data_IF_424261951430
#
_entry.id   IF_424261951430
#
_cell.length_a   1.000
_cell.length_b   1.000
_cell.length_c   1.000
_cell.angle_alpha   90.00
_cell.angle_beta   90.00
_cell.angle_gamma   90.00
#
_symmetry.space_group_name_H-M   'P 1'
#
loop_
_entity.id
_entity.type
_entity.pdbx_description
1 polymer ?
#
# COMPACT_ATOMS: atom_id res chain seq x y z
N UNK A 1 36.18 -7.80 50.68
CA UNK A 1 36.74 -6.72 50.58
C UNK A 1 38.14 -6.68 49.80
N UNK A 2 37.73 -5.94 48.48
CA UNK A 2 38.39 -5.16 47.31
C UNK A 2 40.24 -5.71 47.32
N UNK A 3 40.78 -6.02 46.07
CA UNK A 3 40.88 -5.55 45.19
C UNK A 3 41.27 -5.64 43.94
N UNK A 4 41.50 -5.01 42.65
CA UNK A 4 41.45 -5.02 41.31
C UNK A 4 43.40 -5.18 41.07
N UNK A 5 43.52 -5.94 39.80
CA UNK A 5 44.11 -4.73 39.21
C UNK A 5 43.98 -4.61 37.40
N UNK A 6 44.78 -3.54 37.53
CA UNK A 6 44.61 -3.39 35.63
C UNK A 6 45.20 -3.55 34.63
N UNK A 7 45.37 -3.39 33.32
CA UNK A 7 46.08 -3.60 31.96
C UNK A 7 47.22 -2.49 31.75
N UNK A 8 47.95 -3.00 30.53
CA UNK A 8 48.49 -2.26 29.63
C UNK A 8 49.50 -3.35 28.58
N UNK A 9 49.82 -1.97 27.45
CA UNK A 9 50.04 -2.46 25.87
C UNK A 9 50.59 -3.74 25.57
N UNK A 10 50.34 -4.36 24.25
CA UNK A 10 51.72 -4.16 23.35
C UNK A 10 51.20 -4.40 21.74
N UNK A 11 51.78 -3.80 20.62
CA UNK A 11 52.14 -4.02 19.31
C UNK A 11 52.48 -4.89 18.70
N UNK A 12 51.86 -5.41 17.48
CA UNK A 12 52.47 -6.24 16.09
C UNK A 12 53.05 -5.24 14.94
N UNK A 13 54.09 -6.10 14.47
CA UNK A 13 54.45 -5.71 12.75
C UNK A 13 54.23 -6.50 11.52
N UNK A 14 54.41 -6.36 10.46
CA UNK A 14 54.23 -6.61 8.94
C UNK A 14 55.22 -7.30 8.40
N UNK A 15 54.50 -8.50 7.67
CA UNK A 15 55.53 -9.61 6.60
C UNK A 15 54.42 -10.07 5.56
N UNK A 16 55.20 -10.48 4.03
CA UNK A 16 54.88 -10.41 2.95
C UNK A 16 55.80 -11.61 2.57
N UNK A 17 55.74 -12.48 1.29
CA UNK A 17 55.10 -12.05 -0.27
C UNK A 17 54.52 -13.39 -1.06
N UNK A 18 54.37 -12.55 -2.49
CA UNK A 18 54.91 -14.03 -3.92
C UNK A 18 54.04 -14.76 -4.11
N UNK A 19 53.76 -15.44 -5.63
CA UNK A 19 53.23 -16.25 -6.51
C UNK A 19 53.97 -17.33 -6.67
N UNK A 20 53.03 -18.23 -7.92
CA UNK A 20 54.08 -18.34 -9.08
C UNK A 20 53.32 -18.78 -9.98
N UNK A 21 54.12 -19.35 -11.16
CA UNK A 21 53.73 -19.50 -12.95
C UNK A 21 52.67 -21.16 -13.61
N UNK A 22 52.83 -20.89 -14.30
CA UNK A 22 52.31 -21.73 -15.54
C UNK A 22 52.97 -22.91 -15.97
N UNK A 23 52.80 -23.52 -17.73
CA UNK A 23 53.57 -24.80 -17.61
C UNK A 23 52.99 -25.72 -17.67
N UNK A 24 52.26 -26.88 -19.25
CA UNK A 24 52.85 -27.46 -20.65
C UNK A 24 51.48 -28.00 -21.29
N UNK A 25 52.28 -28.77 -22.16
CA UNK A 25 51.24 -28.76 -23.52
C UNK A 25 51.28 -30.07 -23.41
N UNK A 26 50.67 -31.70 -24.36
CA UNK A 26 50.30 -31.54 -25.74
C UNK A 26 50.01 -33.17 -26.38
N UNK A 27 49.35 -32.93 -27.37
CA UNK A 27 49.58 -34.00 -28.32
C UNK A 27 47.89 -34.54 -28.73
N UNK A 28 47.25 -34.01 -30.27
CA UNK A 28 47.15 -35.35 -31.42
C UNK A 28 46.23 -35.91 -31.67
N UNK A 29 45.20 -35.44 -32.89
CA UNK A 29 44.90 -36.86 -33.72
C UNK A 29 43.65 -36.49 -34.38
N UNK A 30 43.35 -36.12 -35.48
CA UNK A 30 42.49 -36.74 -36.68
C UNK A 30 40.93 -37.18 -36.46
N UNK A 31 39.70 -36.08 -37.23
CA UNK A 31 39.47 -36.96 -38.59
C UNK A 31 38.33 -35.97 -39.38
N UNK A 32 38.54 -36.01 -40.21
CA UNK A 32 37.33 -34.95 -41.21
C UNK A 32 36.15 -34.97 -42.02
N UNK A 33 35.24 -34.36 -41.70
CA UNK A 33 34.64 -34.58 -42.89
C UNK A 33 33.73 -33.03 -43.65
N UNK A 34 33.70 -32.62 -44.73
CA UNK A 34 33.46 -31.97 -45.33
C UNK A 34 32.32 -30.71 -45.27
N UNK A 35 31.87 -29.15 -45.32
CA UNK A 35 31.25 -28.27 -45.96
C UNK A 35 30.25 -28.56 -47.29
N UNK A 36 30.11 -27.81 -48.30
CA UNK A 36 29.32 -26.34 -47.26
C UNK A 36 28.04 -25.70 -47.89
N UNK A 37 27.60 -24.59 -47.96
CA UNK A 37 27.15 -23.66 -48.77
C UNK A 37 25.48 -23.68 -48.49
N UNK A 38 24.52 -22.80 -48.81
CA UNK A 38 25.04 -21.02 -48.84
C UNK A 38 23.66 -20.41 -49.10
N UNK A 39 23.98 -19.32 -48.53
CA UNK A 39 23.70 -17.67 -49.64
C UNK A 39 22.25 -17.45 -49.47
N UNK A 40 21.83 -16.34 -49.01
CA UNK A 40 20.52 -15.65 -49.16
C UNK A 40 20.09 -14.66 -50.29
N UNK A 41 19.57 -13.81 -50.30
CA UNK A 41 19.37 -13.02 -51.48
C UNK A 41 18.67 -13.31 -52.78
N UNK A 42 17.34 -13.57 -53.31
CA UNK A 42 16.97 -12.30 -54.43
C UNK A 42 15.88 -11.98 -54.42
N UNK A 43 14.79 -11.04 -55.45
CA UNK A 43 13.78 -10.36 -54.68
C UNK A 43 12.84 -10.59 -56.51
N UNK A 44 12.02 -9.49 -56.27
CA UNK A 44 11.28 -9.35 -57.20
C UNK A 44 10.11 -10.21 -58.03
N UNK A 45 9.12 -10.38 -58.32
CA UNK A 45 8.40 -9.39 -59.12
C UNK A 45 6.55 -9.87 -58.88
N UNK A 46 5.55 -8.92 -59.38
CA UNK A 46 4.67 -7.96 -59.20
C UNK A 46 3.24 -9.16 -60.10
N UNK A 47 2.17 -8.35 -59.91
CA UNK A 47 0.88 -8.43 -60.39
C UNK A 47 -0.02 -9.47 -60.37
N UNK A 48 -1.24 -9.45 -60.61
CA UNK A 48 -2.16 -8.28 -59.83
C UNK A 48 -4.01 -8.65 -61.05
N UNK A 49 -4.72 -7.97 -60.20
CA UNK A 49 -6.21 -6.95 -60.69
C UNK A 49 -6.89 -6.84 -59.90
N UNK A 50 -7.59 -5.58 -60.08
CA UNK A 50 -8.51 -5.14 -59.60
C UNK A 50 -9.86 -5.86 -60.24
N UNK A 51 -10.68 -5.85 -59.32
CA UNK A 51 -12.01 -5.12 -59.69
C UNK A 51 -13.15 -4.47 -58.50
N UNK A 52 -13.29 -2.87 -59.32
CA UNK A 52 -13.99 -1.98 -58.42
C UNK A 52 -15.78 -2.42 -59.25
N UNK A 53 -16.84 -2.32 -58.92
CA UNK A 53 -17.77 -1.66 -59.24
C UNK A 53 -18.54 -1.19 -57.85
N UNK A 54 -18.76 0.62 -58.19
CA UNK A 54 -20.01 1.11 -57.48
C UNK A 54 -21.13 0.71 -57.86
N UNK A 55 -22.26 0.74 -56.89
CA UNK A 55 -23.23 1.83 -57.04
C UNK A 55 -24.35 1.80 -56.22
N UNK A 56 -24.89 3.18 -55.51
CA UNK A 56 -26.10 3.29 -54.99
C UNK A 56 -27.17 2.65 -53.98
N UNK A 57 -27.92 4.29 -53.41
CA UNK A 57 -28.62 3.87 -52.73
C UNK A 57 -30.61 3.47 -52.92
N UNK A 58 -31.22 3.16 -52.30
CA UNK A 58 -32.69 3.22 -52.19
C UNK A 58 -33.43 3.73 -51.12
N UNK A 59 -33.95 4.35 -51.13
CA UNK A 59 -35.33 5.01 -49.79
C UNK A 59 -36.50 3.13 -49.42
N UNK A 60 -37.16 3.48 -48.63
CA UNK A 60 -38.27 3.32 -47.91
C UNK A 60 -38.37 3.19 -46.79
N UNK A 61 -39.83 3.64 -46.49
CA UNK A 61 -40.20 4.32 -45.43
C UNK A 61 -41.19 4.21 -44.67
N UNK A 62 -41.66 4.61 -43.44
CA UNK A 62 -42.79 5.07 -42.62
C UNK A 62 -43.61 3.96 -42.24
N UNK A 63 -44.23 4.06 -40.76
CA UNK A 63 -45.38 3.95 -39.95
C UNK A 63 -44.83 3.91 -38.57
N UNK A 64 -45.17 4.54 -37.71
CA UNK A 64 -46.06 5.98 -36.92
C UNK A 64 -47.38 4.91 -36.86
N UNK A 65 -47.30 5.04 -35.36
CA UNK A 65 -48.47 5.08 -34.64
C UNK A 65 -48.82 6.09 -33.84
N UNK A 66 -49.64 6.72 -33.46
CA UNK A 66 -50.08 7.93 -32.68
C UNK A 66 -51.17 7.68 -31.07
N UNK A 67 -51.38 7.84 -30.25
CA UNK A 67 -52.55 8.20 -29.49
C UNK A 67 -52.08 9.03 -27.91
N UNK A 68 -53.11 9.91 -27.52
CA UNK A 68 -53.18 10.52 -26.82
C UNK A 68 -54.47 11.31 -26.62
N UNK A 69 -54.68 12.44 -25.82
CA UNK A 69 -55.00 12.80 -24.45
C UNK A 69 -56.06 12.75 -24.29
N UNK A 70 -56.28 12.75 -22.73
CA UNK A 70 -57.24 13.59 -22.08
C UNK A 70 -56.99 13.88 -20.65
N UNK A 71 -57.57 14.92 -20.27
CA UNK A 71 -57.38 15.58 -19.00
C UNK A 71 -58.74 15.69 -18.30
N UNK A 72 -59.05 16.93 -17.00
CA UNK A 72 -58.26 16.55 -15.67
C UNK A 72 -59.32 16.41 -14.66
N UNK A 73 -59.20 16.10 -13.32
CA UNK A 73 -59.88 17.21 -11.98
C UNK A 73 -59.25 16.92 -10.57
N UNK A 74 -59.67 17.36 -9.76
CA UNK A 74 -59.15 17.55 -8.37
C UNK A 74 -59.55 16.58 -7.64
N UNK A 75 -59.43 16.67 -6.32
CA UNK A 75 -58.45 17.74 -5.26
C UNK A 75 -58.50 16.74 -3.99
N UNK A 76 -57.53 17.82 -3.27
CA UNK A 76 -56.72 17.59 -1.30
C UNK A 76 -56.34 16.80 -1.00
N UNK A 77 -55.38 16.63 0.03
CA UNK A 77 -55.36 16.58 1.14
C UNK A 77 -54.44 14.67 1.55
N UNK A 78 -53.17 15.17 2.19
CA UNK A 78 -52.57 13.90 2.84
C UNK A 78 -51.16 14.04 3.07
N UNK A 79 -50.16 14.37 3.96
CA UNK A 79 -48.72 14.32 4.35
C UNK A 79 -48.63 13.07 4.99
N UNK A 80 -47.44 12.38 3.68
CA UNK A 80 -46.52 11.19 4.58
C UNK A 80 -45.08 11.10 3.31
N UNK A 81 -44.21 10.84 3.73
CA UNK A 81 -42.97 10.49 3.73
C UNK A 81 -42.54 9.56 2.38
N UNK A 82 -41.49 9.79 1.35
CA UNK A 82 -41.00 8.83 1.13
C UNK A 82 -39.66 9.60 0.01
N UNK A 83 -38.60 9.89 0.67
CA UNK A 83 -37.53 10.27 -0.07
C UNK A 83 -36.50 9.07 -0.37
N UNK A 84 -36.58 8.47 -0.78
CA UNK A 84 -35.66 7.60 -1.22
C UNK A 84 -34.21 7.97 -1.56
N UNK A 85 -33.12 8.17 -0.88
CA UNK A 85 -31.71 8.20 -1.15
C UNK A 85 -31.08 7.12 -1.10
N UNK A 86 -30.90 6.80 -2.54
CA UNK A 86 -29.85 5.58 -2.63
C UNK A 86 -28.91 5.40 -1.55
N UNK A 87 -28.80 4.76 -0.98
CA UNK A 87 -27.25 4.19 -0.08
C UNK A 87 -26.33 3.84 -1.41
N UNK A 88 -25.27 4.49 -1.46
CA UNK A 88 -24.42 4.29 -2.72
C UNK A 88 -23.78 2.85 -1.68
N UNK A 89 -23.62 1.77 -2.10
CA UNK A 89 -22.58 0.52 -1.03
C UNK A 89 -21.25 1.23 -1.47
N UNK A 90 -20.68 1.19 -0.30
CA UNK A 90 -19.71 1.54 -0.29
C UNK A 90 -18.94 -0.01 -0.12
N UNK A 91 -17.75 -0.27 -0.52
CA UNK A 91 -17.10 -1.50 -0.38
C UNK A 91 -16.61 -2.05 1.12
N UNK A 92 -17.00 -2.60 1.72
CA UNK A 92 -16.56 -2.68 3.38
C UNK A 92 -15.04 -3.46 3.18
N UNK A 93 -13.98 -2.01 3.22
CA UNK A 93 -12.67 -2.89 3.82
C UNK A 93 -12.58 -4.52 4.67
N UNK A 94 -12.84 -5.40 4.44
CA UNK A 94 -12.86 -6.81 4.85
C UNK A 94 -10.94 -7.12 4.75
N UNK A 95 -10.68 -7.17 6.51
CA UNK A 95 -9.19 -7.67 5.85
C UNK A 95 -9.05 -8.40 5.26
N UNK A 96 -8.28 -9.00 4.00
CA UNK A 96 -8.05 -9.87 3.63
C UNK A 96 -7.49 -11.52 3.89
N UNK A 97 -7.96 -12.09 3.69
CA UNK A 97 -7.81 -13.30 4.42
C UNK A 97 -6.63 -14.39 4.01
N UNK A 98 -5.33 -14.72 4.94
CA UNK A 98 -4.51 -15.98 3.90
C UNK A 98 -5.35 -17.21 4.86
N UNK A 99 -6.14 -17.57 3.75
CA UNK A 99 -6.79 -19.28 3.78
C UNK A 99 -6.23 -20.20 3.07
N UNK A 100 -5.80 -21.25 3.85
CA UNK A 100 -4.99 -22.18 2.77
C UNK A 100 -6.12 -22.98 2.30
N UNK A 101 -5.92 -23.31 1.07
CA UNK A 101 -7.06 -23.80 0.02
C UNK A 101 -7.68 -25.47 0.74
N UNK A 102 -6.54 -26.15 1.24
CA UNK A 102 -6.81 -27.40 1.71
C UNK A 102 -7.42 -27.60 2.89
N UNK A 103 -8.63 -26.34 3.03
CA UNK A 103 -9.63 -26.67 3.98
C UNK A 103 -11.04 -25.77 3.47
N UNK A 104 -11.52 -26.38 2.55
CA UNK A 104 -12.94 -26.57 2.23
C UNK A 104 -14.07 -26.82 3.10
N UNK A 105 -13.66 -26.00 4.37
CA UNK A 105 -14.82 -25.91 5.48
C UNK A 105 -15.86 -24.77 5.48
N UNK A 106 -17.11 -25.35 5.06
CA UNK A 106 -18.27 -24.59 4.70
C UNK A 106 -18.86 -22.86 5.75
N UNK A 107 -17.80 -22.16 5.11
CA UNK A 107 -18.20 -20.69 6.03
C UNK A 107 -19.12 -20.15 5.37
N UNK A 108 -20.43 -20.60 5.58
CA UNK A 108 -21.61 -20.10 5.35
C UNK A 108 -21.35 -18.32 5.47
N UNK A 109 -21.87 -17.59 4.79
CA UNK A 109 -22.07 -15.97 5.50
C UNK A 109 -23.06 -15.88 6.59
N UNK A 110 -22.58 -15.92 7.42
CA UNK A 110 -22.65 -15.39 9.07
C UNK A 110 -22.58 -13.77 9.42
N UNK A 111 -23.56 -12.96 8.60
CA UNK A 111 -23.33 -11.87 8.77
C UNK A 111 -24.45 -11.99 10.08
N UNK A 112 -23.50 -11.57 11.16
CA UNK A 112 -23.98 -11.63 12.60
C UNK A 112 -23.79 -10.74 13.12
N UNK A 113 -24.01 -8.98 13.21
CA UNK A 113 -23.88 -7.67 14.02
C UNK A 113 -23.58 -7.89 15.32
N UNK A 114 -24.30 -9.00 16.35
CA UNK A 114 -24.72 -9.04 17.39
C UNK A 114 -23.99 -10.54 17.92
N UNK A 115 -23.13 -10.87 17.62
CA UNK A 115 -22.68 -11.84 18.67
C UNK A 115 -21.16 -11.14 18.70
N UNK A 116 -20.85 -11.28 20.05
CA UNK A 116 -19.42 -11.36 20.23
C UNK A 116 -18.38 -12.22 19.79
N UNK A 117 -17.28 -12.27 19.77
CA UNK A 117 -16.34 -13.18 18.96
C UNK A 117 -15.70 -14.07 20.27
N UNK A 118 -15.88 -12.83 21.43
CA UNK A 118 -15.31 -14.01 22.89
C UNK A 118 -16.33 -14.31 23.48
N UNK A 119 -16.51 -15.16 24.61
CA UNK A 119 -17.38 -15.06 25.55
C UNK A 119 -17.72 -14.06 26.35
N UNK A 120 -18.71 -13.75 26.77
CA UNK A 120 -18.83 -12.56 28.03
C UNK A 120 -17.94 -12.48 29.62
N UNK A 121 -16.85 -13.38 29.30
CA UNK A 121 -16.18 -13.57 30.68
C UNK A 121 -15.48 -12.54 30.98
N UNK A 122 -15.91 -11.85 32.10
CA UNK A 122 -14.94 -10.65 32.95
C UNK A 122 -15.26 -9.09 31.79
N UNK A 123 -16.19 -9.00 31.29
CA UNK A 123 -16.68 -7.61 30.59
C UNK A 123 -16.85 -6.65 31.90
N UNK A 124 -17.03 -7.26 33.11
CA UNK A 124 -18.03 -6.29 34.22
C UNK A 124 -16.68 -5.14 34.90
N UNK A 125 -15.61 -5.53 34.67
CA UNK A 125 -14.50 -4.48 35.40
C UNK A 125 -13.90 -3.57 34.77
N UNK A 126 -13.82 -3.76 33.12
CA UNK A 126 -13.20 -2.89 32.22
C UNK A 126 -14.22 -2.28 31.54
N UNK A 127 -15.78 -2.96 31.12
CA UNK A 127 -16.76 -2.26 30.87
C UNK A 127 -16.95 -0.70 31.47
N UNK A 128 -16.48 -0.69 32.63
CA UNK A 128 -17.20 0.25 33.27
C UNK A 128 -16.27 1.33 33.43
N UNK A 129 -14.76 1.33 33.33
CA UNK A 129 -13.23 2.10 33.25
C UNK A 129 -13.35 2.83 31.78
N UNK A 130 -13.07 4.06 31.91
CA UNK A 130 -12.96 4.78 30.61
C UNK A 130 -11.87 4.37 30.32
N UNK A 131 -11.07 4.77 29.53
CA UNK A 131 -9.76 4.28 28.47
C UNK A 131 -8.97 5.33 29.19
N UNK A 132 -8.80 6.16 29.43
CA UNK A 132 -7.86 7.36 31.08
C UNK A 132 -7.81 6.61 32.11
N UNK A 133 -8.60 5.95 32.47
CA UNK A 133 -8.23 4.98 34.02
C UNK A 133 -7.29 3.86 33.49
N UNK A 134 -7.53 3.18 32.41
CA UNK A 134 -6.97 2.07 32.00
C UNK A 134 -5.40 2.06 31.62
N UNK A 135 -5.19 3.85 31.22
CA UNK A 135 -4.11 4.03 31.02
C UNK A 135 -3.00 4.00 32.17
N UNK A 136 -4.10 4.36 32.99
CA UNK A 136 -3.56 4.16 34.60
C UNK A 136 -2.83 3.38 35.53
N UNK A 137 -3.97 2.44 34.89
CA UNK A 137 -4.21 1.39 36.32
C UNK A 137 -2.67 0.30 36.49
N UNK A 138 -2.43 -0.22 37.24
CA UNK A 138 -1.40 -1.35 37.95
C UNK A 138 -1.51 -2.25 37.48
N UNK A 139 -2.45 -3.02 37.21
CA UNK A 139 -2.29 -4.29 36.90
C UNK A 139 -2.39 -4.24 35.14
N UNK A 140 -2.23 -3.56 34.49
CA UNK A 140 -2.02 -4.14 33.06
C UNK A 140 -0.16 -3.88 32.78
N UNK A 141 0.39 -5.04 32.19
CA UNK A 141 1.72 -4.58 31.60
C UNK A 141 2.28 -3.45 30.45
N UNK A 142 2.89 -2.71 30.70
CA UNK A 142 3.41 -2.14 29.37
C UNK A 142 4.13 -2.83 28.44
N UNK A 143 3.75 -2.45 27.18
CA UNK A 143 4.69 -3.16 25.78
C UNK A 143 5.45 -2.30 25.68
N UNK A 144 5.11 -1.05 25.91
CA UNK A 144 6.08 0.29 25.31
C UNK A 144 6.26 0.98 26.47
N UNK A 145 7.52 1.61 26.45
CA UNK A 145 8.73 2.76 27.69
C UNK A 145 7.08 3.79 27.90
N UNK A 146 6.57 4.29 27.16
CA UNK A 146 5.50 5.52 26.79
C UNK A 146 4.07 4.84 27.63
N UNK A 147 3.81 3.74 27.88
CA UNK A 147 2.74 3.29 28.22
C UNK A 147 1.93 3.30 27.53
N UNK A 148 1.72 3.94 26.18
CA UNK A 148 0.81 4.05 25.24
C UNK A 148 0.32 2.86 24.63
N UNK A 149 1.13 1.63 24.63
CA UNK A 149 0.64 0.38 24.55
C UNK A 149 0.61 -0.71 25.59
N UNK A 150 -0.27 -1.05 25.87
CA UNK A 150 -0.86 -1.82 27.23
C UNK A 150 -1.48 -3.30 26.94
N UNK A 151 -1.13 -4.32 27.58
CA UNK A 151 -1.72 -5.51 27.83
C UNK A 151 -2.01 -6.11 28.82
N UNK A 152 -3.40 -6.71 29.37
CA UNK A 152 -3.85 -7.69 30.07
C UNK A 152 -4.05 -9.00 29.82
N UNK A 153 -3.40 -9.54 30.51
CA UNK A 153 -3.55 -11.16 30.38
C UNK A 153 -5.02 -12.00 30.98
N UNK A 154 -6.37 -12.27 29.97
CA UNK A 154 -7.09 -12.98 30.75
C UNK A 154 -7.44 -14.48 31.25
N UNK A 155 -6.58 -14.92 29.97
CA UNK A 155 -6.55 -16.28 30.11
C UNK A 155 -5.18 -16.93 29.47
N UNK A 156 -4.41 -17.45 30.66
CA UNK A 156 -2.99 -17.80 30.52
C UNK A 156 -3.02 -19.02 29.59
N UNK A 157 -1.79 -18.76 28.51
CA UNK A 157 -1.56 -20.21 27.83
C UNK A 157 -1.21 -21.50 28.09
N UNK A 158 -1.03 -22.34 27.90
CA UNK A 158 -0.83 -24.01 28.66
C UNK A 158 0.89 -23.99 29.00
N UNK A 159 0.64 -25.05 30.08
CA UNK A 159 2.70 -24.61 29.91
C UNK A 159 3.30 -24.94 29.23
N UNK A 160 4.74 -24.70 28.74
CA UNK A 160 5.43 -24.88 27.58
C UNK A 160 4.73 -24.08 25.90
N UNK A 161 3.94 -23.06 26.29
CA UNK A 161 2.95 -22.75 25.04
C UNK A 161 4.55 -21.95 24.04
N UNK A 162 4.47 -22.03 22.72
CA UNK A 162 5.18 -21.22 22.18
C UNK A 162 4.98 -19.78 21.91
N UNK A 163 6.02 -18.52 22.24
CA UNK A 163 6.09 -17.61 22.18
C UNK A 163 6.21 -17.27 20.52
N UNK A 164 5.77 -16.36 19.43
CA UNK A 164 6.43 -15.92 17.89
C UNK A 164 7.34 -15.07 18.39
N UNK A 165 8.12 -14.84 16.70
CA UNK A 165 9.00 -14.17 16.89
C UNK A 165 8.96 -13.65 15.41
N UNK A 166 9.79 -12.58 15.18
CA UNK A 166 9.72 -11.92 13.69
C UNK A 166 10.03 -12.79 12.43
N UNK A 167 9.10 -12.42 11.94
CA UNK A 167 9.12 -13.12 10.48
C UNK A 167 8.39 -14.43 10.61
N UNK A 168 8.20 -14.99 11.65
CA UNK A 168 6.68 -15.50 11.61
C UNK A 168 5.21 -15.59 10.53
N UNK A 169 4.65 -16.23 10.67
CA UNK A 169 3.25 -16.60 9.86
C UNK A 169 2.34 -16.43 11.12
N UNK A 170 1.36 -15.79 12.12
CA UNK A 170 0.87 -15.90 12.54
C UNK A 170 -0.72 -15.65 12.87
N UNK A 171 -1.87 -16.52 13.27
CA UNK A 171 -3.30 -16.36 13.56
C UNK A 171 -3.65 -16.10 14.53
N UNK A 172 -4.14 -15.06 14.45
CA UNK A 172 -4.70 -14.41 15.32
C UNK A 172 -6.24 -13.97 15.53
N UNK A 173 -7.23 -14.45 16.57
CA UNK A 173 -8.73 -14.16 16.47
C UNK A 173 -8.71 -12.94 16.87
N UNK A 174 -9.25 -11.75 16.48
CA UNK A 174 -9.76 -10.22 17.21
C UNK A 174 -10.87 -9.55 17.49
N UNK A 175 -11.17 -8.97 18.12
CA UNK A 175 -12.07 -7.91 18.47
C UNK A 175 -11.72 -6.91 18.53
N UNK A 176 -11.99 -5.47 18.11
CA UNK A 176 -11.63 -3.97 18.64
C UNK A 176 -12.77 -3.36 18.75
N UNK A 177 -12.46 -2.80 19.38
CA UNK A 177 -13.80 -1.64 20.24
C UNK A 177 -13.64 0.00 20.57
N UNK A 178 -13.81 0.76 20.19
CA UNK A 178 -13.88 2.53 20.69
C UNK A 178 -14.11 2.56 22.56
N UNK A 179 -14.11 3.48 22.94
CA UNK A 179 -14.54 3.65 23.88
C UNK A 179 -16.10 3.11 24.50
N UNK A 180 -16.64 3.89 23.72
CA UNK A 180 -18.15 3.82 23.64
C UNK A 180 -18.34 2.59 23.51
N UNK A 181 -17.67 1.35 23.25
CA UNK A 181 -17.58 0.11 23.16
C UNK A 181 -18.48 -0.63 21.56
N UNK A 182 -18.45 0.24 21.08
CA UNK A 182 -18.66 0.37 19.69
C UNK A 182 -17.31 -0.49 18.88
N UNK A 183 -18.15 -1.79 18.44
CA UNK A 183 -17.10 -2.68 17.91
C UNK A 183 -17.16 -2.06 16.21
N UNK A 184 -15.45 -1.96 15.98
CA UNK A 184 -15.50 -1.05 15.00
C UNK A 184 -14.73 -2.16 14.11
N UNK A 185 -13.72 -3.39 14.37
CA UNK A 185 -13.64 -4.48 13.81
C UNK A 185 -13.38 -5.74 14.62
N UNK A 186 -14.09 -6.92 13.48
CA UNK A 186 -13.74 -8.18 14.21
C UNK A 186 -13.77 -8.99 13.37
N UNK A 187 -12.25 -10.23 13.38
CA UNK A 187 -11.62 -11.25 12.78
C UNK A 187 -11.51 -12.51 13.49
N UNK A 188 -12.17 -13.95 13.06
CA UNK A 188 -12.40 -14.82 13.81
C UNK A 188 -10.56 -15.74 13.46
N UNK A 189 -10.39 -14.94 12.54
CA UNK A 189 -8.79 -15.35 11.73
C UNK A 189 -7.67 -14.79 11.26
N UNK A 190 -7.56 -13.57 11.37
CA UNK A 190 -7.14 -12.88 11.29
C UNK A 190 -5.31 -13.61 10.84
N UNK A 191 -4.58 -13.10 9.65
CA UNK A 191 -3.74 -14.10 9.55
C UNK A 191 -2.40 -13.18 8.81
N UNK A 192 -1.76 -13.33 9.74
CA UNK A 192 -0.33 -12.02 9.03
C UNK A 192 1.49 -12.46 9.69
N UNK A 193 1.82 -12.14 8.70
CA UNK A 193 3.48 -12.38 8.83
C UNK A 193 4.09 -10.96 9.54
N UNK A 194 4.54 -11.39 11.07
CA UNK A 194 5.31 -9.91 11.98
C UNK A 194 6.45 -9.29 10.96
N UNK A 195 6.07 -8.44 11.56
CA UNK A 195 7.05 -6.73 10.77
C UNK A 195 6.98 -6.49 9.07
N UNK A 196 6.07 -7.01 8.87
CA UNK A 196 5.49 -6.96 7.22
C UNK A 196 4.68 -5.84 6.79
N UNK A 197 4.09 -5.58 8.36
CA UNK A 197 3.30 -4.31 8.28
C UNK A 197 2.23 -4.46 7.81
N UNK A 198 1.48 -5.50 7.68
CA UNK A 198 0.34 -5.73 7.28
C UNK A 198 -0.95 -5.56 8.08
N UNK A 199 -1.01 -5.00 9.40
CA UNK A 199 -1.96 -4.89 10.83
C UNK A 199 -0.93 -3.78 11.12
N UNK A 200 -1.78 -2.83 11.73
CA UNK A 200 -0.87 -1.74 12.64
C UNK A 200 -0.04 -2.09 13.45
N UNK A 201 0.89 -0.80 14.34
CA UNK A 201 1.64 -1.16 14.76
C UNK A 201 1.35 -2.29 16.60
N UNK A 202 0.00 -1.76 17.12
CA UNK A 202 -0.28 -2.35 18.06
C UNK A 202 -0.28 -3.96 18.03
N UNK A 203 -0.89 -4.17 17.12
CA UNK A 203 -1.14 -5.54 16.70
C UNK A 203 0.24 -6.21 16.58
N UNK A 204 0.95 -5.93 16.05
CA UNK A 204 2.52 -6.66 15.73
C UNK A 204 2.75 -6.87 17.04
N UNK A 205 3.38 -5.76 17.76
CA UNK A 205 3.89 -5.90 19.00
C UNK A 205 3.58 -6.34 20.29
N UNK A 206 1.90 -6.45 20.13
CA UNK A 206 1.39 -7.37 20.86
C UNK A 206 1.21 -8.91 20.79
N UNK A 207 1.49 -8.70 19.66
CA UNK A 207 1.61 -10.53 19.47
C UNK A 207 2.95 -10.69 19.47
N UNK A 208 3.87 -10.48 19.43
CA UNK A 208 5.16 -10.74 19.82
C UNK A 208 5.28 -10.91 21.56
N UNK A 209 4.62 -10.24 22.46
CA UNK A 209 4.19 -10.26 24.08
C UNK A 209 3.69 -11.51 24.38
N UNK A 210 2.79 -11.95 23.30
CA UNK A 210 2.03 -13.39 23.81
C UNK A 210 2.34 -14.76 23.27
N UNK A 211 2.17 -15.73 24.04
CA UNK A 211 2.04 -16.91 24.10
C UNK A 211 0.55 -17.96 22.79
N UNK A 212 1.04 -18.44 22.60
CA UNK A 212 -0.24 -19.71 22.00
C UNK A 212 -1.37 -19.59 22.79
N UNK A 213 -2.09 -19.59 22.24
CA UNK A 213 -3.87 -19.91 23.16
C UNK A 213 -3.51 -18.87 23.99
N UNK A 214 -2.85 -17.82 24.44
CA UNK A 214 -2.96 -16.76 25.03
C UNK A 214 -4.48 -16.15 25.13
N UNK A 215 -5.01 -15.44 25.64
CA UNK A 215 -6.21 -14.39 25.52
C UNK A 215 -6.31 -13.11 26.13
N UNK A 216 -6.09 -12.33 25.66
CA UNK A 216 -4.90 -11.22 26.14
C UNK A 216 -6.23 -9.38 25.71
N UNK A 217 -6.39 -8.39 26.88
CA UNK A 217 -6.84 -7.44 26.21
C UNK A 217 -5.34 -6.48 25.77
N UNK A 218 -5.92 -5.57 24.95
CA UNK A 218 -4.67 -5.24 24.38
C UNK A 218 -5.14 -3.17 24.43
N UNK A 219 -5.15 -2.72 24.99
CA UNK A 219 -5.12 -1.03 25.08
C UNK A 219 -3.77 -0.50 24.15
N UNK A 220 -4.70 0.35 23.29
CA UNK A 220 -3.54 1.07 22.06
C UNK A 220 -4.18 2.40 22.20
N UNK A 221 -3.08 3.36 22.65
CA UNK A 221 -3.13 4.95 21.71
C UNK A 221 -3.26 4.49 20.65
N UNK A 222 -3.79 5.80 19.90
CA UNK A 222 -4.36 6.17 17.89
C UNK A 222 -2.65 6.06 17.54
N UNK A 223 -1.45 6.74 18.33
CA UNK A 223 -0.36 6.00 17.45
C UNK A 223 0.14 5.16 17.14
N UNK A 224 -0.40 4.09 17.50
CA UNK A 224 -0.06 2.74 17.47
C UNK A 224 -1.05 2.35 16.52
N UNK A 225 -2.17 2.78 16.32
CA UNK A 225 -3.46 2.23 15.69
C UNK A 225 -3.41 2.94 14.45
N UNK A 226 -4.48 3.84 14.62
CA UNK A 226 -4.75 4.57 12.90
C UNK A 226 -4.58 5.92 13.20
N UNK A 227 -3.91 6.81 13.95
CA UNK A 227 -3.41 8.21 14.44
C UNK A 227 -4.78 9.08 14.00
N UNK A 228 -3.59 10.58 13.69
CA UNK A 228 -4.27 11.55 13.81
C UNK A 228 -5.45 11.31 12.35
N UNK A 229 -5.56 10.22 11.33
CA UNK A 229 -6.38 10.30 10.03
C UNK A 229 -7.49 9.15 10.80
N UNK A 230 -7.38 8.57 11.69
CA UNK A 230 -8.65 7.40 12.00
C UNK A 230 -8.45 6.60 11.08
N UNK A 231 -9.72 6.05 10.60
CA UNK A 231 -10.71 5.19 9.23
C UNK A 231 -11.88 5.57 9.21
N UNK A 232 -12.19 6.25 8.16
CA UNK A 232 -13.09 6.48 8.00
C UNK A 232 -14.40 5.12 7.60
N UNK A 233 -15.42 4.75 7.84
CA UNK A 233 -16.11 5.75 8.64
C UNK A 233 -16.28 5.61 10.08
N UNK A 234 -15.98 4.25 10.47
CA UNK A 234 -15.77 3.90 11.40
C UNK A 234 -14.53 4.40 12.98
N UNK A 235 -13.71 4.25 12.48
CA UNK A 235 -12.87 4.90 13.29
C UNK A 235 -12.33 6.43 13.26
N UNK A 236 -12.69 7.22 14.78
CA UNK A 236 -12.19 8.62 14.72
C UNK A 236 -10.90 9.03 14.55
N UNK A 237 -10.41 10.31 14.03
CA UNK A 237 -8.93 10.12 14.64
C UNK A 237 -8.90 10.58 15.75
N UNK A 238 -7.33 10.14 16.00
CA UNK A 238 -6.86 10.32 17.69
C UNK A 238 -7.71 9.39 18.71
N UNK A 239 -8.48 8.43 17.92
CA UNK A 239 -9.52 7.56 18.69
C UNK A 239 -8.49 5.99 19.33
N UNK A 240 -8.08 6.08 20.49
CA UNK A 240 -7.25 5.29 21.43
C UNK A 240 -8.25 3.76 21.14
N UNK A 241 -8.11 2.43 21.23
CA UNK A 241 -8.41 1.33 20.77
C UNK A 241 -8.11 -0.10 21.65
N UNK A 242 -9.35 -0.40 22.21
CA UNK A 242 -9.44 -1.51 22.92
C UNK A 242 -9.50 -3.20 22.09
N UNK A 243 -8.68 -3.73 22.12
CA UNK A 243 -8.84 -5.41 21.00
C UNK A 243 -8.57 -6.23 22.64
N UNK A 244 -9.53 -7.16 22.00
CA UNK A 244 -9.58 -8.70 22.63
C UNK A 244 -8.96 -9.59 21.75
N UNK A 245 -8.04 -10.13 21.69
CA UNK A 245 -7.36 -10.78 21.30
C UNK A 245 -6.84 -11.93 21.60
N UNK A 246 -6.59 -13.50 20.67
CA UNK A 246 -6.28 -14.64 20.86
C UNK A 246 -5.37 -15.04 19.80
N UNK A 247 -4.34 -15.45 20.31
CA UNK A 247 -3.19 -15.77 19.88
C UNK A 247 -3.53 -17.50 19.56
N UNK A 248 -4.06 -17.90 17.78
CA UNK A 248 -4.29 -19.48 17.75
C UNK A 248 -3.45 -20.26 17.34
N UNK A 249 -2.26 -19.68 16.25
CA UNK A 249 -1.29 -20.58 15.63
C UNK A 249 0.18 -19.45 15.58
N UNK A 250 1.07 -20.33 15.52
CA UNK A 250 2.19 -19.47 14.89
C UNK A 250 3.21 -20.58 13.90
N UNK A 251 3.35 -20.32 12.50
CA UNK A 251 3.93 -20.71 11.56
C UNK A 251 4.94 -20.03 11.16
N UNK A 252 5.83 -20.90 10.71
CA UNK A 252 6.94 -20.02 9.53
C UNK A 252 6.30 -19.49 8.35
N UNK A 253 6.99 -18.51 8.05
CA UNK A 253 6.46 -18.05 6.69
C UNK A 253 6.93 -19.34 5.27
N UNK A 254 5.68 -19.24 4.84
CA UNK A 254 5.41 -20.12 3.48
C UNK A 254 6.47 -19.47 2.68
N UNK A 255 7.71 -20.63 1.97
CA UNK A 255 8.24 -20.76 1.11
C UNK A 255 7.65 -19.88 -0.39
N UNK A 256 8.14 -18.86 -0.96
CA UNK A 256 7.58 -18.21 -2.00
C UNK A 256 7.33 -18.76 -2.87
N UNK A 257 8.66 -19.85 -3.51
CA UNK A 257 8.58 -21.10 -4.30
C UNK A 257 7.87 -22.20 -4.26
N UNK A 258 7.17 -22.34 -3.33
CA UNK A 258 6.26 -23.77 -2.95
C UNK A 258 4.52 -22.99 -3.18
N UNK A 259 4.65 -21.97 -2.99
CA UNK A 259 3.09 -21.26 -2.94
C UNK A 259 2.52 -21.23 -4.17
N UNK A 260 1.03 -21.76 -4.07
CA UNK A 260 0.31 -22.03 -5.50
C UNK A 260 0.05 -20.53 -5.92
N UNK A 261 -0.16 -20.54 -7.28
CA UNK A 261 -0.35 -19.62 -8.45
C UNK A 261 -1.77 -18.57 -7.70
N UNK A 262 -3.09 -19.47 -7.20
CA UNK A 262 -3.65 -19.09 -6.44
C UNK A 262 -3.48 -17.95 -4.93
N UNK A 263 -2.76 -18.64 -4.28
CA UNK A 263 -2.63 -18.04 -3.05
C UNK A 263 -1.50 -16.87 -3.34
N UNK A 264 -0.28 -16.92 -4.31
CA UNK A 264 0.32 -15.90 -4.64
C UNK A 264 -0.29 -14.78 -4.92
N UNK A 265 -1.16 -14.90 -5.91
CA UNK A 265 -2.60 -13.84 -6.56
C UNK A 265 -2.99 -13.47 -5.27
N UNK A 266 -3.74 -13.68 -3.88
CA UNK A 266 -4.18 -13.62 -2.95
C UNK A 266 -3.60 -12.37 -2.13
N UNK A 267 -2.05 -13.24 -1.74
CA UNK A 267 -1.09 -12.04 -0.84
C UNK A 267 -0.73 -11.48 -1.62
N UNK A 268 -0.59 -11.36 -2.78
CA UNK A 268 -0.11 -10.07 -3.01
C UNK A 268 -1.44 -8.90 -3.48
N UNK A 269 -2.61 -9.25 -3.32
CA UNK A 269 -3.48 -8.51 -3.68
C UNK A 269 -4.12 -8.09 -2.57
N UNK A 270 -3.57 -8.95 -1.41
CA UNK A 270 -3.71 -8.32 -0.17
C UNK A 270 -2.37 -7.13 0.57
N UNK A 271 -1.21 -7.40 0.40
CA UNK A 271 -0.27 -6.69 -0.08
C UNK A 271 0.00 -5.00 -0.69
N UNK A 272 -1.16 -5.33 -1.84
CA UNK A 272 -1.86 -4.24 -2.29
C UNK A 272 -3.13 -3.45 -2.06
N UNK A 273 -3.70 -3.76 -1.54
CA UNK A 273 -4.66 -3.42 -0.98
C UNK A 273 -4.33 -2.56 0.79
N UNK A 274 -3.36 -3.24 1.19
CA UNK A 274 -2.56 -2.78 2.54
C UNK A 274 -1.81 -0.71 1.47
N UNK A 275 -1.31 -1.55 0.57
CA UNK A 275 -0.31 -0.43 -0.16
C UNK A 275 -1.51 0.70 -0.77
N UNK A 276 -2.99 0.34 -0.62
CA UNK A 276 -4.11 1.45 -0.73
C UNK A 276 -4.53 1.47 0.09
N UNK A 277 -4.66 1.15 1.33
CA UNK A 277 -5.03 1.97 2.66
C UNK A 277 -3.94 2.82 2.66
N UNK A 278 -2.46 2.90 2.86
CA UNK A 278 -1.41 4.24 3.00
C UNK A 278 -1.37 5.33 2.14
N UNK A 279 -1.37 4.33 0.47
CA UNK A 279 -1.56 5.79 -0.30
C UNK A 279 -2.67 7.33 -0.07
N UNK A 280 -3.72 6.39 0.51
CA UNK A 280 -4.87 6.97 0.72
C UNK A 280 -4.79 8.20 1.83
N UNK A 281 -3.59 7.93 2.48
CA UNK A 281 -3.31 8.35 3.89
C UNK A 281 -2.27 9.34 3.66
N UNK A 282 -1.83 9.23 2.50
CA UNK A 282 -0.47 9.95 1.97
C UNK A 282 1.00 9.78 2.13
N UNK A 283 0.53 7.99 3.21
CA UNK A 283 2.07 7.80 4.20
C UNK A 283 2.50 7.03 2.64
N UNK A 284 3.54 7.49 1.35
CA UNK A 284 3.50 6.90 0.15
C UNK A 284 4.87 5.99 0.66
N UNK A 285 5.71 6.37 1.57
CA UNK A 285 6.85 5.50 1.50
C UNK A 285 6.23 3.77 2.14
N UNK A 286 4.82 3.99 3.25
CA UNK A 286 4.45 2.35 3.46
C UNK A 286 3.82 2.10 2.48
N UNK A 287 3.16 2.25 1.79
CA UNK A 287 2.43 2.92 0.21
C UNK A 287 3.30 1.61 -0.55
N UNK A 288 4.49 2.25 -1.16
CA UNK A 288 5.67 1.60 -1.82
C UNK A 288 6.52 0.27 -1.09
N UNK A 289 6.37 0.56 0.15
CA UNK A 289 6.79 -0.87 0.31
C UNK A 289 5.72 -2.09 -0.32
N UNK A 290 4.59 -1.80 0.55
CA UNK A 290 3.67 -2.89 0.57
C UNK A 290 3.41 -3.51 -1.09
N UNK A 291 3.16 -2.14 -1.76
CA UNK A 291 3.24 -2.83 -3.64
C UNK A 291 4.33 -3.41 -3.94
N UNK A 292 5.58 -3.32 -3.25
CA UNK A 292 7.29 -3.82 -4.09
C UNK A 292 6.74 -5.42 -3.29
N UNK A 293 6.38 -5.59 -2.01
CA UNK A 293 6.44 -7.15 -1.07
C UNK A 293 5.12 -7.70 -2.17
N UNK A 294 3.94 -7.05 -2.97
CA UNK A 294 3.29 -7.69 -3.15
C UNK A 294 3.84 -8.01 -4.88
N UNK A 295 4.49 -7.49 -5.30
CA UNK A 295 5.29 -7.60 -6.94
C UNK A 295 6.05 -8.94 -6.34
N UNK A 296 7.01 -9.26 -5.54
CA UNK A 296 7.70 -10.16 -5.00
C UNK A 296 6.77 -11.32 -4.67
N UNK A 297 5.33 -11.45 -4.75
CA UNK A 297 4.68 -12.62 -4.51
C UNK A 297 4.46 -13.03 -6.31
N UNK A 298 4.10 -12.18 -6.41
CA UNK A 298 3.54 -11.96 -7.82
C UNK A 298 4.84 -12.33 -9.20
N UNK A 299 5.57 -12.25 -9.12
CA UNK A 299 6.97 -12.37 -9.63
C UNK A 299 7.63 -13.42 -9.16
N UNK A 300 7.91 -14.17 -8.35
CA UNK A 300 8.48 -14.91 -7.86
C UNK A 300 8.01 -16.60 -9.02
N UNK A 301 9.10 -17.43 -9.31
CA UNK A 301 8.64 -18.59 -10.17
C UNK A 301 9.07 -20.04 -9.52
N UNK A 302 7.89 -20.90 -9.36
CA UNK A 302 8.32 -21.84 -8.66
C UNK A 302 9.36 -22.86 -9.61
N UNK A 303 10.22 -23.35 -8.65
CA UNK A 303 11.33 -24.15 -9.53
C UNK A 303 10.87 -25.35 -10.16
N UNK A 304 9.84 -25.77 -10.04
CA UNK A 304 9.59 -27.54 -10.83
C UNK A 304 9.05 -27.07 -12.13
N UNK A 305 8.59 -25.99 -12.57
CA UNK A 305 8.28 -25.23 -13.85
C UNK A 305 8.87 -26.32 -14.99
N UNK A 306 8.16 -27.18 -15.67
CA UNK A 306 8.35 -27.60 -16.93
C UNK A 306 7.57 -26.12 -17.88
N UNK A 307 8.80 -26.12 -19.13
CA UNK A 307 8.45 -24.51 -19.91
C UNK A 307 6.59 -24.37 -20.42
N UNK A 308 6.22 -25.24 -20.50
CA UNK A 308 4.38 -24.85 -20.99
C UNK A 308 3.67 -24.96 -19.77
N UNK A 309 4.45 -24.79 -18.39
CA UNK A 309 3.61 -24.31 -17.13
C UNK A 309 3.79 -22.77 -17.24
N UNK A 310 4.83 -22.30 -16.95
CA UNK A 310 5.54 -21.01 -16.59
C UNK A 310 4.54 -19.68 -17.44
N UNK A 311 4.26 -20.23 -18.23
CA UNK A 311 3.64 -19.11 -19.22
C UNK A 311 2.37 -19.27 -18.98
N UNK A 312 1.38 -20.00 -18.75
CA UNK A 312 0.31 -20.38 -18.03
C UNK A 312 0.02 -19.23 -16.56
N UNK A 313 0.87 -19.51 -15.90
CA UNK A 313 1.10 -18.77 -14.28
C UNK A 313 1.61 -17.10 -14.49
N UNK A 314 2.67 -16.98 -15.80
CA UNK A 314 2.31 -15.74 -16.11
C UNK A 314 1.33 -15.07 -16.32
N UNK A 315 0.78 -15.62 -17.43
CA UNK A 315 -0.71 -14.64 -18.02
C UNK A 315 -1.90 -14.74 -16.65
N UNK A 316 -2.06 -15.88 -15.75
CA UNK A 316 -2.74 -16.05 -14.52
C UNK A 316 -2.24 -14.56 -13.65
N UNK A 317 -0.74 -14.40 -13.26
CA UNK A 317 -0.69 -12.98 -12.32
C UNK A 317 -0.29 -12.35 -13.18
N UNK A 318 -0.47 -11.96 -14.19
CA UNK A 318 0.00 -10.40 -15.09
C UNK A 318 -0.56 -9.21 -15.03
N UNK A 319 -2.33 -9.51 -14.68
CA UNK A 319 -3.16 -8.55 -14.52
C UNK A 319 -3.11 -7.74 -13.13
N UNK A 320 -2.68 -8.52 -11.96
CA UNK A 320 -2.82 -8.16 -10.97
C UNK A 320 -0.70 -7.39 -10.91
N UNK A 321 -0.18 -7.91 -11.33
CA UNK A 321 1.08 -6.87 -11.54
C UNK A 321 0.78 -5.84 -12.00
N UNK A 322 0.45 -5.88 -13.31
CA UNK A 322 0.13 -4.94 -13.83
C UNK A 322 -0.76 -3.90 -13.39
N UNK A 323 -1.39 -3.88 -12.18
CA UNK A 323 -2.51 -3.69 -11.08
C UNK A 323 -1.22 -3.00 -10.25
N UNK A 324 -0.89 -3.71 -9.61
CA UNK A 324 0.08 -3.47 -8.39
C UNK A 324 1.24 -2.31 -8.89
N UNK A 325 1.90 -2.31 -10.11
CA UNK A 325 3.14 -1.50 -10.57
C UNK A 325 2.92 -0.58 -11.22
N UNK A 326 1.42 -0.72 -11.90
CA UNK A 326 0.75 1.14 -12.03
C UNK A 326 0.53 2.16 -10.78
N UNK A 327 0.12 1.23 -9.48
CA UNK A 327 0.02 1.68 -7.94
C UNK A 327 1.70 2.23 -7.80
N UNK A 328 2.96 1.03 -7.75
CA UNK A 328 4.33 1.45 -7.36
C UNK A 328 4.64 2.72 -8.17
N UNK A 329 4.27 2.70 -9.34
CA UNK A 329 5.01 3.94 -10.23
C UNK A 329 3.81 5.37 -9.70
N UNK A 330 2.75 5.31 -9.12
CA UNK A 330 1.79 6.23 -8.26
C UNK A 330 2.74 6.93 -7.35
N UNK A 331 3.15 5.67 -6.31
CA UNK A 331 3.94 6.12 -5.40
C UNK A 331 5.45 5.99 -5.01
N UNK A 332 6.34 6.28 -5.90
CA UNK A 332 6.92 6.93 -6.62
C UNK A 332 7.46 8.18 -6.86
N UNK A 333 6.18 8.37 -8.07
CA UNK A 333 5.98 10.14 -8.47
C UNK A 333 5.34 10.63 -7.02
N UNK A 334 4.89 10.49 -5.99
CA UNK A 334 5.16 11.13 -5.27
C UNK A 334 5.87 11.22 -4.24
N UNK A 335 6.83 10.37 -4.21
CA UNK A 335 8.18 10.28 -3.31
C UNK A 335 9.21 11.10 -4.02
N UNK A 336 8.79 11.89 -5.37
CA UNK A 336 10.08 12.13 -6.61
C UNK A 336 11.31 11.54 -6.57
N UNK A 337 10.59 9.88 -6.41
CA UNK A 337 11.50 9.09 -7.09
C UNK A 337 11.47 8.37 -8.32
N UNK A 338 11.35 9.39 -9.42
CA UNK A 338 11.15 9.60 -10.50
C UNK A 338 11.87 8.96 -11.81
N UNK A 339 13.26 8.21 -11.22
CA UNK A 339 13.48 7.66 -12.22
C UNK A 339 13.36 5.88 -12.24
N UNK A 340 12.74 5.48 -10.78
CA UNK A 340 11.89 4.46 -10.44
C UNK A 340 10.77 4.34 -11.17
N UNK A 341 9.58 5.67 -11.03
CA UNK A 341 8.50 5.55 -11.85
C UNK A 341 8.38 5.74 -12.90
N UNK A 342 9.87 5.70 -13.78
CA UNK A 342 9.83 6.00 -15.11
C UNK A 342 10.33 4.38 -15.33
N UNK A 343 10.81 3.51 -15.06
CA UNK A 343 11.41 2.10 -14.69
C UNK A 343 9.83 1.65 -14.65
N UNK A 344 9.30 1.46 -13.53
CA UNK A 344 7.90 1.08 -13.32
C UNK A 344 6.88 1.30 -14.07
N UNK A 345 7.23 2.11 -14.82
CA UNK A 345 6.12 2.76 -16.17
C UNK A 345 6.26 1.68 -17.07
N UNK A 346 7.50 1.77 -17.66
CA UNK A 346 8.03 0.86 -18.79
C UNK A 346 8.07 -0.42 -17.99
N UNK A 347 7.84 -0.91 -16.81
CA UNK A 347 7.63 -2.69 -16.90
C UNK A 347 6.01 -2.35 -17.04
N UNK A 348 5.30 -1.55 -16.74
CA UNK A 348 3.63 -1.72 -17.52
C UNK A 348 3.81 -1.73 -18.49
N UNK A 349 4.26 -1.14 -19.66
CA UNK A 349 4.48 -0.77 -21.02
C UNK A 349 5.30 -2.41 -21.68
N UNK A 350 5.47 -2.98 -21.25
CA UNK A 350 6.20 -4.26 -21.66
C UNK A 350 5.26 -5.51 -21.43
N UNK A 351 4.27 -5.50 -20.36
CA UNK A 351 2.95 -6.76 -20.15
C UNK A 351 2.27 -6.07 -21.00
N UNK A 352 1.35 -4.55 -20.94
CA UNK A 352 0.49 -3.80 -21.59
C UNK A 352 1.01 -2.66 -22.13
N UNK A 353 1.47 -2.80 -23.55
CA UNK A 353 1.77 -1.47 -24.12
C UNK A 353 1.04 -0.75 -24.55
N UNK A 354 -0.30 -0.93 -24.52
CA UNK A 354 -1.52 0.03 -24.46
C UNK A 354 -1.93 0.76 -22.83
N UNK A 355 -1.76 0.41 -21.88
CA UNK A 355 -1.98 0.84 -20.91
C UNK A 355 -1.82 2.67 -20.61
N UNK A 356 -2.86 3.13 -20.64
CA UNK A 356 -3.35 4.32 -21.04
C UNK A 356 -2.38 5.61 -19.82
N UNK A 357 -2.53 4.99 -18.57
CA UNK A 357 -2.15 5.25 -17.18
C UNK A 357 -0.37 4.87 -17.37
N UNK A 358 0.11 4.28 -17.83
CA UNK A 358 1.72 4.21 -17.47
C UNK A 358 1.91 4.70 -18.99
N UNK A 359 1.94 5.27 -19.93
CA UNK A 359 1.74 5.56 -21.35
C UNK A 359 1.90 7.10 -21.13
N UNK A 360 0.86 7.78 -20.51
CA UNK A 360 1.08 8.88 -19.95
C UNK A 360 1.72 9.76 -18.28
N UNK A 361 2.53 8.23 -17.58
CA UNK A 361 3.06 8.61 -16.84
C UNK A 361 4.63 9.01 -16.94
N UNK A 362 5.33 7.51 -17.88
CA UNK A 362 6.34 7.99 -19.01
C UNK A 362 6.66 8.66 -19.67
N UNK A 363 5.25 9.56 -20.28
CA UNK A 363 5.58 10.31 -21.24
C UNK A 363 5.57 11.76 -20.70
N UNK A 364 4.61 12.22 -19.43
CA UNK A 364 5.63 13.11 -18.88
C UNK A 364 6.80 12.87 -18.49
N UNK A 365 7.03 12.11 -17.60
CA UNK A 365 8.67 11.84 -16.70
C UNK A 365 9.49 12.08 -17.99
N UNK A 366 9.57 11.69 -19.61
CA UNK A 366 10.52 12.23 -20.06
C UNK A 366 10.19 13.49 -20.63
N UNK A 367 8.93 14.07 -20.35
CA UNK A 367 8.39 15.20 -20.98
C UNK A 367 9.38 16.39 -19.41
N UNK A 368 9.36 15.89 -18.69
CA UNK A 368 9.80 16.47 -17.53
C UNK A 368 11.21 16.68 -17.63
N UNK A 369 12.24 15.22 -18.01
CA UNK A 369 12.85 14.72 -17.96
C UNK A 369 13.98 15.96 -19.34
N UNK A 370 13.68 16.23 -19.99
CA UNK A 370 14.19 16.89 -21.66
C UNK A 370 14.18 15.68 -22.76
N UNK A 371 13.48 14.64 -22.47
CA UNK A 371 13.42 13.81 -23.52
C UNK A 371 12.28 13.97 -24.49
N UNK A 372 11.71 15.44 -24.92
CA UNK A 372 10.55 15.46 -26.00
C UNK A 372 10.84 14.49 -27.10
N UNK A 373 11.48 14.47 -27.65
CA UNK A 373 11.08 13.32 -28.65
C UNK A 373 10.21 12.09 -28.42
N UNK A 374 10.88 10.91 -27.65
CA UNK A 374 10.16 10.08 -26.58
C UNK A 374 9.13 10.50 -26.09
N UNK A 375 9.00 11.89 -25.41
CA UNK A 375 8.00 11.93 -24.82
C UNK A 375 6.48 12.42 -25.50
N UNK A 376 6.58 12.93 -26.99
CA UNK A 376 6.27 13.21 -27.91
C UNK A 376 5.42 12.28 -28.01
N UNK A 377 5.63 10.92 -28.53
CA UNK A 377 5.77 9.77 -29.34
C UNK A 377 4.39 9.09 -28.28
N UNK A 378 5.53 8.55 -27.16
CA UNK A 378 4.57 8.29 -26.28
C UNK A 378 3.37 9.00 -25.68
N UNK A 379 3.37 9.96 -25.38
CA UNK A 379 1.94 10.94 -25.00
C UNK A 379 1.10 11.00 -26.42
N UNK A 380 1.29 11.15 -27.53
CA UNK A 380 0.33 10.59 -28.78
C UNK A 380 -0.55 9.16 -28.55
N UNK A 381 0.56 8.39 -28.77
CA UNK A 381 0.34 6.77 -28.23
C UNK A 381 -1.02 7.07 -27.13
N UNK A 382 -0.64 7.51 -26.04
CA UNK A 382 -2.10 8.32 -25.10
C UNK A 382 -3.02 8.47 -25.62
N UNK A 383 -3.01 9.49 -26.51
CA UNK A 383 -3.82 10.38 -26.98
C UNK A 383 -4.61 9.69 -27.44
N UNK A 384 -4.06 8.94 -28.73
CA UNK A 384 -4.60 8.41 -29.24
C UNK A 384 -5.83 6.91 -28.91
N UNK A 385 -5.59 6.23 -28.00
CA UNK A 385 -6.48 5.22 -27.05
C UNK A 385 -7.42 5.86 -26.44
N UNK A 386 -6.79 7.49 -25.40
CA UNK A 386 -7.91 8.21 -24.50
C UNK A 386 -8.08 9.67 -25.20
N UNK A 387 -8.66 9.91 -26.23
CA UNK A 387 -8.45 11.62 -27.06
C UNK A 387 -9.42 12.29 -26.56
N UNK A 388 -10.10 11.94 -25.31
CA UNK A 388 -10.87 12.98 -24.13
C UNK A 388 -10.05 13.18 -23.09
N UNK A 389 -9.05 12.41 -22.66
CA UNK A 389 -8.24 12.34 -21.54
C UNK A 389 -7.68 13.76 -21.52
N UNK A 390 -8.35 15.00 -20.74
CA UNK A 390 -7.70 16.78 -20.63
C UNK A 390 -6.13 16.80 -20.16
N UNK A 391 -5.70 15.63 -19.20
CA UNK A 391 -4.56 15.38 -18.49
C UNK A 391 -3.36 15.31 -19.90
N UNK A 392 -4.00 14.55 -20.75
CA UNK A 392 -2.83 14.38 -21.98
C UNK A 392 -2.81 15.23 -23.13
N UNK A 393 -3.99 16.38 -23.03
CA UNK A 393 -3.59 17.25 -24.05
C UNK A 393 -3.08 18.34 -23.30
N UNK A 394 -3.14 18.65 -21.61
CA UNK A 394 -2.66 19.57 -20.97
C UNK A 394 -0.96 19.23 -20.89
N UNK A 395 -0.83 18.10 -20.96
CA UNK A 395 0.88 17.57 -21.02
C UNK A 395 1.92 17.41 -22.52
N UNK A 396 1.10 17.52 -23.13
CA UNK A 396 1.51 17.20 -24.79
C UNK A 396 1.58 19.23 -25.19
N UNK A 397 0.33 20.16 -24.45
CA UNK A 397 0.65 21.35 -24.55
C UNK A 397 1.73 21.99 -24.07
N UNK A 398 2.31 21.59 -22.97
CA UNK A 398 3.33 21.94 -22.15
C UNK A 398 4.53 21.28 -22.93
N UNK A 399 4.53 20.33 -23.51
CA UNK A 399 5.94 19.58 -23.98
C UNK A 399 5.93 20.27 -24.85
N UNK A 400 5.56 20.93 -26.10
CA UNK A 400 5.36 21.49 -27.41
C UNK A 400 5.83 23.09 -26.89
N UNK A 401 5.36 23.82 -25.94
CA UNK A 401 6.36 25.05 -25.23
C UNK A 401 7.84 24.70 -24.83
N UNK A 402 7.92 23.72 -23.84
CA UNK A 402 9.35 23.53 -23.69
C UNK A 402 10.27 23.15 -24.82
N UNK A 403 9.94 22.28 -25.76
CA UNK A 403 10.56 21.46 -27.13
C UNK A 403 10.98 23.09 -27.83
N UNK A 404 10.15 24.30 -28.05
CA UNK A 404 9.94 25.73 -28.39
C UNK A 404 11.05 26.34 -27.67
N UNK A 405 11.76 26.10 -26.31
CA UNK A 405 12.55 26.94 -25.99
C UNK A 405 11.64 27.73 -24.90
N UNK A 406 10.71 27.24 -24.58
CA UNK A 406 10.17 28.01 -22.95
C UNK A 406 10.99 27.62 -21.62
N UNK A 407 11.29 28.70 -20.58
CA UNK A 407 11.87 28.48 -20.04
C UNK A 407 11.17 28.07 -18.43
N UNK A 408 10.58 26.86 -18.91
CA UNK A 408 9.69 25.93 -17.95
C UNK A 408 10.68 24.78 -17.58
N UNK A 409 11.82 24.46 -17.74
CA UNK A 409 12.81 23.63 -17.35
C UNK A 409 12.97 23.50 -15.99
N UNK A 410 12.13 22.62 -15.11
CA UNK A 410 12.05 22.64 -13.75
C UNK A 410 13.57 21.81 -13.20
N UNK A 411 14.71 22.11 -12.87
CA UNK A 411 15.77 22.06 -12.86
C UNK A 411 16.02 20.19 -11.83
N UNK A 412 15.88 19.21 -12.83
CA UNK A 412 15.94 17.96 -12.11
C UNK A 412 17.00 18.14 -11.39
N UNK A 413 16.53 17.30 -10.17
CA UNK A 413 17.32 16.81 -8.83
C UNK A 413 17.29 15.21 -8.82
N UNK A 414 17.21 13.78 -9.38
CA UNK A 414 16.84 12.85 -8.48
C UNK A 414 16.75 12.74 -6.97
N UNK A 415 16.37 12.72 -6.56
CA UNK A 415 17.02 12.06 -4.62
C UNK A 415 17.51 10.87 -5.48
N UNK A 416 18.63 10.20 -4.64
CA UNK A 416 19.28 8.77 -4.74
C UNK A 416 17.74 8.15 -4.27
N UNK A 417 17.12 6.93 -4.56
CA UNK A 417 16.43 6.41 -3.53
C UNK A 417 17.13 6.23 -2.32
N UNK A 418 16.48 6.34 -0.99
CA UNK A 418 16.44 6.05 0.23
C UNK A 418 16.14 4.24 0.25
N UNK A 419 17.38 3.62 0.44
CA UNK A 419 16.70 2.44 -0.15
C UNK A 419 15.94 1.67 1.20
N UNK A 420 14.79 1.02 0.36
CA UNK A 420 14.62 -0.06 1.51
C UNK A 420 14.73 -0.96 2.04
N UNK A 421 15.45 -0.36 3.48
CA UNK A 421 16.51 -0.40 3.65
C UNK A 421 16.93 -0.79 5.15
N UNK A 422 16.54 -1.69 5.76
CA UNK A 422 17.34 -2.77 7.31
C UNK A 422 17.22 -1.06 8.14
N UNK A 423 16.22 -0.36 9.22
CA UNK A 423 16.36 0.01 10.67
C UNK A 423 15.00 -0.03 10.76
N UNK A 424 15.12 -1.00 11.61
CA UNK A 424 13.78 -1.39 12.10
C UNK A 424 14.09 -0.60 13.71
N UNK A 425 13.92 1.11 13.40
CA UNK A 425 13.60 1.77 14.67
C UNK A 425 11.96 2.32 14.47
N UNK A 426 11.13 2.40 16.45
CA UNK A 426 10.27 2.91 15.55
C UNK A 426 9.98 4.32 15.72
N UNK A 427 8.82 4.67 15.15
CA UNK A 427 8.65 6.32 14.72
C UNK A 427 7.82 6.92 15.69
N UNK A 428 9.43 7.14 16.41
CA UNK A 428 8.56 8.41 17.44
C UNK A 428 10.39 9.22 17.52
N UNK A 429 10.34 10.07 16.27
CA UNK A 429 10.48 11.66 16.44
C UNK A 429 10.10 12.37 15.64
N UNK A 430 9.54 13.34 15.83
CA UNK A 430 8.45 14.52 14.99
C UNK A 430 9.38 14.90 14.30
N UNK A 431 9.50 15.09 13.16
CA UNK A 431 10.72 15.83 12.20
C UNK A 431 10.81 17.46 12.72
N UNK A 432 12.21 17.41 12.88
CA UNK A 432 12.70 19.28 13.24
C UNK A 432 12.81 19.57 12.29
N UNK A 433 11.56 19.87 11.76
CA UNK A 433 10.96 21.42 10.67
C UNK A 433 11.60 22.67 11.48
N UNK A 434 12.83 23.15 11.05
CA UNK A 434 13.19 24.41 11.49
C UNK A 434 11.98 25.07 11.39
N UNK A 435 11.79 26.11 12.98
CA UNK A 435 10.89 27.07 13.28
C UNK A 435 10.79 27.57 12.02
N UNK A 436 10.10 28.17 10.82
CA UNK A 436 9.91 29.45 10.09
C UNK A 436 9.47 30.22 10.80
N UNK A 437 10.53 31.51 11.28
CA UNK A 437 10.41 32.68 12.00
C UNK A 437 9.23 33.24 11.72
N UNK A 438 8.13 33.38 12.96
CA UNK A 438 7.05 34.55 13.05
C UNK A 438 7.61 35.40 13.72
N UNK A 439 7.76 36.29 13.24
CA UNK A 439 9.15 37.80 13.63
C UNK A 439 8.07 37.93 14.65
N UNK A 440 8.95 37.96 15.94
CA UNK A 440 8.93 38.29 17.60
C UNK A 440 7.89 39.71 17.79
N UNK A 441 8.19 40.68 16.47
CA UNK A 441 7.54 42.05 16.28
C UNK A 441 5.84 41.92 16.64
N UNK A 442 5.16 40.69 15.73
CA UNK A 442 4.15 40.32 15.88
C UNK A 442 3.49 39.82 17.15
N UNK A 443 4.23 39.04 18.23
CA UNK A 443 3.53 38.94 19.54
C UNK A 443 3.55 39.77 20.88
N UNK A 444 4.72 40.88 20.17
CA UNK A 444 4.77 42.23 20.94
C UNK A 444 3.59 43.02 20.88
N UNK A 445 3.20 43.08 19.24
CA UNK A 445 2.25 44.00 19.16
C UNK A 445 0.62 43.03 20.12
N UNK A 446 0.33 41.93 19.69
CA UNK A 446 -0.67 40.90 20.35
C UNK A 446 -0.94 41.44 21.80
N UNK A 447 0.51 41.31 22.58
CA UNK A 447 0.37 41.59 23.86
C UNK A 447 0.21 42.85 24.26
N UNK A 448 0.37 44.24 23.65
CA UNK A 448 0.52 45.63 23.78
C UNK A 448 -1.21 45.99 24.02
N UNK A 449 -1.79 44.91 22.51
CA UNK A 449 -3.39 45.39 22.43
C UNK A 449 -3.90 44.98 23.43
N UNK A 450 -4.06 43.67 23.36
CA UNK A 450 -4.48 42.91 25.22
C UNK A 450 -4.66 43.60 26.64
N UNK A 451 -3.34 43.92 26.69
CA UNK A 451 -2.95 44.99 27.66
C UNK A 451 -3.78 46.24 27.75
N UNK A 452 -3.76 47.00 26.79
CA UNK A 452 -4.57 48.14 26.69
C UNK A 452 -6.05 48.23 26.50
N UNK A 453 -6.49 47.37 25.95
CA UNK A 453 -8.35 47.07 26.37
C UNK A 453 -8.12 46.37 27.88
N UNK A 454 -7.30 45.93 28.57
CA UNK A 454 -7.93 44.95 29.94
C UNK A 454 -8.08 46.94 30.98
N UNK A 455 -7.09 47.60 30.63
CA UNK A 455 -6.95 49.03 30.93
C UNK A 455 -7.98 49.67 30.62
N UNK A 456 -8.69 50.22 29.71
CA UNK A 456 -9.99 50.92 29.32
C UNK A 456 -10.62 50.37 29.94
N UNK A 457 -10.82 49.09 29.54
CA UNK A 457 -12.04 47.91 30.33
C UNK A 457 -12.19 48.42 32.18
N UNK A 458 -10.92 48.39 33.02
CA UNK A 458 -11.08 49.02 34.13
C UNK A 458 -11.34 50.05 34.75
N UNK A 459 -11.12 51.15 33.62
CA UNK A 459 -11.30 52.17 33.40
C UNK A 459 -12.53 52.84 33.65
N UNK A 460 -13.01 52.07 32.28
CA UNK A 460 -14.49 52.36 32.08
C UNK A 460 -15.22 51.78 33.27
N UNK A 461 -15.07 50.61 34.18
CA UNK A 461 -16.20 50.04 35.35
C UNK A 461 -15.56 50.70 36.44
N UNK A 462 -14.76 51.47 36.64
CA UNK A 462 -14.08 52.53 37.72
C UNK A 462 -14.61 54.03 37.74
N UNK A 463 -16.07 54.42 36.42
CA UNK A 463 -16.40 55.56 36.38
C UNK A 463 -17.79 55.17 36.09
N UNK A 464 -18.48 54.30 36.65
CA UNK A 464 -20.10 54.10 37.06
C UNK A 464 -20.45 53.68 38.23
#
# INVERSE_FOLDING_TARGET
>A
METEPCCEEHKDPVVEPTEPEAISESADRDSHTKLPCGSAEESEDLCGKELAETERCAEESKSTEIKSPSDPEQESGGTECKEQKKLKKTNSWKMVRFQDPSQDDDVLERDSSAESLFPEYALKEWTTSTFEELFVAEDWQDITEDRLLRKKVLESSAPNALSPTWGQEVSVKMQCVLEDRTVVEKDCKLVFVIGEGDVNQALEECVIAMQQGEITLLLADSQYAYGLLGREPDIPAWAPLLYQLQLLDIREKPDLLTLPIADRIRIGNQKRERGNFHFQREEYCLAARAYCMALDMLTTRCKDGINGSVKAEEEEVQEYRVKCLNNLAAAQLKLEQYNEALHTSRDVLTLEPNNVKALYRTGKLLSDMGEYKEAMEVLKKALKLEPATKAIHVELSKLVRRQSGGNDTQEWKAKPAEMLGDNIAPFVVPSKKKPSGISWKFILGALVVALASLVTSVILTARN
#
